data_IF_461521383313
#
_entry.id   IF_461521383313
#
_cell.length_a   1.000
_cell.length_b   1.000
_cell.length_c   1.000
_cell.angle_alpha   90.00
_cell.angle_beta   90.00
_cell.angle_gamma   90.00
#
_symmetry.space_group_name_H-M   'P 1'
#
loop_
_entity.id
_entity.type
_entity.pdbx_description
1 polymer ?
#
# COMPACT_ATOMS: atom_id res chain seq x y z
N UNK A 1 1.75 0.02 4.08
CA UNK A 1 2.33 1.09 3.01
C UNK A 1 2.12 2.35 3.35
N UNK A 2 2.95 3.33 3.12
CA UNK A 2 2.68 4.71 2.86
C UNK A 2 1.80 5.10 1.92
N UNK A 3 0.60 6.17 3.09
CA UNK A 3 -0.49 6.56 1.67
C UNK A 3 0.20 7.91 1.55
N UNK A 4 0.81 8.89 0.77
CA UNK A 4 1.29 9.92 0.83
C UNK A 4 0.00 10.84 -0.04
N UNK A 5 -0.33 12.23 0.52
CA UNK A 5 -1.40 12.87 0.68
C UNK A 5 -1.15 14.57 0.35
N UNK A 6 -1.64 15.66 0.03
CA UNK A 6 -1.82 16.63 0.27
C UNK A 6 -2.93 17.52 1.12
N UNK A 7 -2.20 17.83 2.46
CA UNK A 7 -3.29 18.31 3.84
C UNK A 7 -3.27 19.75 3.41
N UNK A 8 -4.87 20.09 3.29
CA UNK A 8 -4.81 21.82 3.13
C UNK A 8 -5.48 22.09 5.02
N UNK A 9 -4.31 22.85 5.38
CA UNK A 9 -4.40 23.68 6.86
C UNK A 9 -4.82 24.78 6.72
N UNK A 10 -5.95 25.07 7.92
CA UNK A 10 -6.56 26.30 7.91
C UNK A 10 -5.09 27.66 7.70
N UNK A 11 -5.37 28.80 6.78
CA UNK A 11 -5.23 29.76 7.03
C UNK A 11 -3.80 29.43 6.51
N UNK A 12 -2.99 28.56 5.86
CA UNK A 12 -1.75 28.12 5.68
C UNK A 12 -2.01 27.25 3.84
N UNK A 13 -0.81 27.57 3.26
CA UNK A 13 -0.56 26.54 2.40
C UNK A 13 -0.85 24.91 2.51
N UNK A 14 -0.92 24.14 0.77
CA UNK A 14 -1.30 22.65 1.22
C UNK A 14 0.27 22.14 1.63
N UNK A 15 0.09 21.51 2.64
CA UNK A 15 1.32 20.71 2.99
C UNK A 15 1.46 18.93 2.70
N UNK A 16 2.23 18.39 1.99
CA UNK A 16 2.16 16.94 1.63
C UNK A 16 2.38 16.01 2.99
N UNK A 17 1.60 15.24 3.69
CA UNK A 17 1.62 14.16 4.38
C UNK A 17 1.62 13.02 4.13
N UNK A 18 2.22 12.44 4.99
CA UNK A 18 2.21 10.70 4.91
C UNK A 18 1.82 9.86 6.04
N UNK A 19 1.37 8.85 6.21
CA UNK A 19 1.07 8.27 7.07
C UNK A 19 0.81 6.26 6.75
N UNK A 20 1.08 5.53 7.83
CA UNK A 20 1.37 4.31 7.71
C UNK A 20 -0.06 3.50 7.32
N UNK A 21 -0.24 2.45 6.10
CA UNK A 21 -1.78 1.85 6.39
C UNK A 21 -1.59 0.57 5.92
N UNK A 22 -2.79 -0.24 6.15
CA UNK A 22 -2.84 -1.50 5.54
C UNK A 22 -2.82 -1.48 4.36
N UNK A 23 -2.47 -2.80 4.20
CA UNK A 23 -2.21 -3.33 2.69
C UNK A 23 -1.73 -4.98 2.40
N UNK A 24 -2.86 -5.46 1.73
CA UNK A 24 -2.60 -6.40 1.14
C UNK A 24 -2.16 -6.80 -0.39
N UNK A 25 -1.65 -7.77 -1.28
CA UNK A 25 -1.73 -7.97 -2.31
C UNK A 25 -2.51 -9.55 -2.23
N UNK A 26 -4.05 -9.63 -2.49
CA UNK A 26 -4.77 -10.72 -2.17
C UNK A 26 -5.09 -11.30 -3.44
N UNK A 27 -4.54 -10.76 -4.72
CA UNK A 27 -5.34 -11.13 -5.85
C UNK A 27 -3.83 -11.92 -6.68
N UNK A 28 -2.52 -11.41 -6.40
CA UNK A 28 -1.60 -11.94 -6.35
C UNK A 28 -0.96 -11.11 -8.20
N UNK A 29 -1.67 -9.96 -8.46
CA UNK A 29 -1.70 -8.97 -9.48
C UNK A 29 -0.53 -8.06 -9.52
N UNK A 30 -0.19 -7.63 -8.30
CA UNK A 30 0.47 -6.92 -7.92
C UNK A 30 -0.07 -4.94 -7.92
N UNK A 31 -1.82 -5.42 -7.62
CA UNK A 31 -2.93 -4.42 -7.18
C UNK A 31 -2.94 -4.23 -5.79
N UNK A 32 -2.17 -3.88 -4.84
CA UNK A 32 -2.46 -3.60 -3.60
C UNK A 32 -3.93 -3.54 -3.17
N UNK A 33 -4.79 -4.27 -2.46
CA UNK A 33 -5.93 -3.63 -0.90
C UNK A 33 -5.76 -3.12 -0.14
N UNK A 34 -6.09 -2.00 -0.11
CA UNK A 34 -6.28 -1.71 1.02
C UNK A 34 -7.52 -1.31 2.08
N UNK A 35 -7.50 -1.93 3.30
CA UNK A 35 -8.41 -1.30 4.28
C UNK A 35 -8.79 0.01 4.80
N UNK A 36 -9.46 0.66 4.31
CA UNK A 36 -9.79 2.41 4.31
C UNK A 36 -9.93 2.67 5.91
N UNK A 37 -9.74 3.16 6.63
CA UNK A 37 -10.07 3.67 7.88
C UNK A 37 -10.59 4.79 7.54
N UNK A 38 -11.77 5.14 7.93
CA UNK A 38 -12.49 6.29 7.24
C UNK A 38 -12.11 7.96 8.02
N UNK A 39 -11.82 7.89 9.34
CA UNK A 39 -11.28 8.27 10.12
C UNK A 39 -9.43 9.17 10.21
N UNK A 40 -8.95 7.99 9.01
CA UNK A 40 -7.59 8.46 8.57
C UNK A 40 -7.31 9.13 8.02
N UNK A 41 -5.72 10.24 8.43
CA UNK A 41 -5.75 11.43 7.83
C UNK A 41 -5.52 11.05 6.25
N UNK A 42 -5.51 9.90 5.47
CA UNK A 42 -4.94 10.43 4.13
C UNK A 42 -6.68 10.01 3.39
N UNK A 43 -7.06 8.97 3.98
CA UNK A 43 -8.79 8.58 3.51
C UNK A 43 -9.27 10.36 3.69
N UNK A 44 -9.53 11.35 4.91
CA UNK A 44 -9.77 12.45 4.15
C UNK A 44 -9.73 13.18 3.75
N UNK A 45 -8.46 13.03 3.53
CA UNK A 45 -7.36 13.83 2.32
C UNK A 45 -7.64 13.66 0.90
N UNK A 46 -7.88 12.52 0.88
CA UNK A 46 -7.79 11.55 -0.43
C UNK A 46 -9.78 12.38 -0.90
N UNK A 47 -10.46 11.98 -0.16
CA UNK A 47 -11.85 12.38 -0.26
C UNK A 47 -11.89 14.04 0.19
N UNK A 48 -11.24 14.86 -0.05
CA UNK A 48 -11.28 16.35 0.14
C UNK A 48 -10.30 16.73 -1.01
N UNK A 49 -9.89 15.75 -2.60
CA UNK A 49 -9.69 16.10 -3.37
C UNK A 49 -7.87 16.27 -3.61
N UNK A 50 -7.36 15.90 -2.84
CA UNK A 50 -6.01 15.39 -2.39
C UNK A 50 -5.38 14.57 -3.99
N UNK A 51 -4.39 14.88 -4.38
CA UNK A 51 -3.57 14.29 -5.63
C UNK A 51 -2.86 13.21 -4.16
N UNK A 52 -2.47 12.01 -4.78
CA UNK A 52 -2.21 10.69 -4.15
C UNK A 52 -1.23 10.17 -4.71
N UNK A 53 -0.14 9.14 -3.79
CA UNK A 53 0.96 7.80 -4.33
C UNK A 53 0.64 7.26 -3.04
N UNK A 54 1.70 5.56 -2.87
CA UNK A 54 1.87 5.21 -2.13
C UNK A 54 3.04 4.53 -2.19
N UNK A 55 3.41 4.35 -1.19
CA UNK A 55 4.74 3.74 -0.96
C UNK A 55 5.48 2.47 -0.15
N UNK A 56 6.04 1.47 -0.62
CA UNK A 56 6.20 0.47 0.01
C UNK A 56 7.75 0.28 -0.08
N UNK A 57 8.63 0.22 1.19
CA UNK A 57 9.82 -0.47 1.34
C UNK A 57 10.43 -1.63 1.75
N UNK A 58 10.99 -2.62 0.91
CA UNK A 58 11.19 -4.30 1.56
C UNK A 58 11.58 -3.96 2.84
N UNK A 59 10.98 -4.68 3.80
CA UNK A 59 11.63 -4.71 5.86
C UNK A 59 10.28 -3.78 6.26
N UNK A 60 9.75 -3.19 5.38
CA UNK A 60 8.22 -2.11 6.28
C UNK A 60 6.85 -3.32 6.72
N UNK A 61 7.51 -4.44 7.41
CA UNK A 61 6.50 -5.47 7.83
C UNK A 61 6.89 -5.92 8.74
N UNK A 62 5.42 -6.38 9.76
CA UNK A 62 5.68 -7.00 10.90
C UNK A 62 6.54 -7.53 12.03
N UNK A 63 7.34 -7.89 12.51
CA UNK A 63 8.49 -9.02 13.08
C UNK A 63 7.95 -10.29 13.02
N UNK A 64 6.37 -11.03 13.11
CA UNK A 64 6.16 -11.64 12.80
C UNK A 64 5.94 -12.16 11.20
N UNK A 65 6.09 -11.17 10.17
CA UNK A 65 6.16 -11.82 8.87
C UNK A 65 6.89 -12.11 8.17
N UNK A 66 6.69 -13.22 7.56
CA UNK A 66 7.58 -14.18 6.49
C UNK A 66 8.04 -13.56 5.19
N UNK A 67 9.06 -12.53 4.98
CA UNK A 67 9.51 -11.50 3.93
C UNK A 67 10.74 -12.10 3.37
N UNK A 68 10.82 -12.51 1.95
CA UNK A 68 12.42 -12.50 1.65
C UNK A 68 13.03 -11.48 1.54
N UNK A 69 13.95 -11.15 2.67
CA UNK A 69 14.62 -9.87 2.60
C UNK A 69 15.71 -9.96 1.81
N UNK A 70 16.31 -10.87 1.06
CA UNK A 70 17.49 -10.80 0.29
C UNK A 70 16.99 -9.99 -1.10
N UNK A 71 17.63 -8.88 -1.62
CA UNK A 71 16.89 -8.18 -2.91
C UNK A 71 18.22 -7.72 -4.12
N UNK A 72 18.56 -7.94 -5.12
CA UNK A 72 19.52 -8.25 -5.83
C UNK A 72 20.15 -6.82 -5.66
N UNK A 73 21.13 -6.36 -5.23
CA UNK A 73 21.82 -5.04 -5.01
C UNK A 73 21.58 -4.65 -3.81
N UNK A 74 20.69 -5.18 -3.11
CA UNK A 74 20.14 -4.85 -1.43
C UNK A 74 21.09 -4.71 -0.64
N UNK A 75 21.16 -3.47 0.28
CA UNK A 75 21.72 -4.05 1.48
C UNK A 75 21.06 -4.34 2.75
N UNK A 76 20.38 -5.00 3.67
CA UNK A 76 19.97 -5.57 4.23
C UNK A 76 19.81 -5.18 5.29
N UNK A 77 21.22 -4.49 5.92
CA UNK A 77 21.03 -3.95 6.97
C UNK A 77 20.95 -2.31 7.01
N UNK A 78 20.87 -1.63 5.97
CA UNK A 78 20.88 -0.53 5.72
C UNK A 78 19.03 0.24 5.17
N UNK A 79 18.45 0.82 5.88
CA UNK A 79 17.38 1.60 5.63
C UNK A 79 17.61 2.00 3.81
N UNK A 80 18.06 2.55 3.87
CA UNK A 80 18.67 3.28 2.79
C UNK A 80 19.26 2.11 1.59
N UNK A 81 19.52 1.39 1.84
CA UNK A 81 20.25 0.28 0.68
C UNK A 81 18.97 -0.91 0.63
N UNK A 82 17.65 -0.72 1.40
CA UNK A 82 16.63 -1.50 1.02
C UNK A 82 15.87 -0.96 -0.01
N UNK A 83 15.13 -1.79 -1.26
CA UNK A 83 14.30 -1.40 -2.35
C UNK A 83 13.21 -0.47 -1.85
N UNK A 84 13.05 0.14 -2.56
CA UNK A 84 11.60 0.84 -2.15
C UNK A 84 11.00 1.44 -3.35
N UNK A 85 9.47 1.17 -3.64
CA UNK A 85 8.92 1.58 -4.79
C UNK A 85 7.95 3.01 -4.24
N UNK A 86 8.00 3.98 -4.95
CA UNK A 86 6.50 4.96 -4.61
C UNK A 86 5.37 4.48 -6.17
N UNK A 87 4.52 3.95 -5.87
CA UNK A 87 3.54 3.49 -6.84
C UNK A 87 2.65 4.43 -6.86
N UNK A 88 2.10 4.60 -8.56
CA UNK A 88 0.64 5.49 -8.78
C UNK A 88 -0.20 4.97 -9.49
N UNK A 89 -1.70 5.27 -9.04
CA UNK A 89 -2.63 4.73 -9.98
C UNK A 89 -3.76 5.06 -9.71
N UNK A 90 -5.13 4.14 -10.00
CA UNK A 90 -6.58 4.64 -9.56
C UNK A 90 -6.59 4.43 -8.05
N UNK A 91 -7.41 4.86 -7.37
CA UNK A 91 -8.45 3.77 -6.24
C UNK A 91 -9.28 3.46 -6.41
N UNK A 92 -9.57 2.14 -6.98
CA UNK A 92 -11.25 1.67 -6.59
C UNK A 92 -11.95 0.96 -5.94
N UNK A 93 -13.28 1.80 -5.45
CA UNK A 93 -13.71 1.34 -4.30
C UNK A 93 -14.23 -0.25 -4.65
N UNK A 94 -14.45 -1.44 -3.96
CA UNK A 94 -14.55 -2.46 -4.21
C UNK A 94 -15.37 -3.60 -3.10
N UNK A 95 -15.70 -2.64 -1.88
CA UNK A 95 -16.65 -2.59 -0.67
C UNK A 95 -17.76 -3.33 -1.10
N UNK A 96 -18.28 -2.94 -1.82
CA UNK A 96 -19.76 -3.65 -2.61
C UNK A 96 -19.38 -4.74 -3.46
N UNK A 97 -18.47 -5.31 -3.80
CA UNK A 97 -18.14 -6.73 -4.43
C UNK A 97 -18.67 -7.62 -3.86
N UNK A 98 -19.20 -8.97 -4.97
CA UNK A 98 -19.27 -9.97 -4.19
C UNK A 98 -19.24 -10.88 -2.97
N UNK A 99 -20.12 -11.16 -2.04
CA UNK A 99 -19.84 -11.61 -0.84
C UNK A 99 -18.66 -12.49 -0.98
N UNK A 100 -18.36 -13.37 -1.98
CA UNK A 100 -17.28 -14.49 -1.96
C UNK A 100 -16.49 -13.92 -2.55
N UNK A 101 -16.46 -12.71 -3.18
CA UNK A 101 -14.75 -11.72 -3.25
C UNK A 101 -14.28 -11.30 -1.88
N UNK A 102 -15.29 -10.89 -1.40
CA UNK A 102 -15.13 -10.14 -0.01
C UNK A 102 -14.63 -10.92 0.90
N UNK A 103 -14.92 -12.28 0.70
CA UNK A 103 -14.84 -13.32 2.16
C UNK A 103 -13.17 -14.03 1.64
N UNK A 104 -13.02 -13.73 0.57
CA UNK A 104 -11.63 -14.38 -0.21
C UNK A 104 -10.22 -12.88 0.52
N UNK A 105 -11.16 -11.73 0.15
CA UNK A 105 -10.36 -10.66 0.43
C UNK A 105 -9.56 -10.34 1.83
N UNK A 106 -10.94 -11.13 2.87
CA UNK A 106 -11.13 -10.75 3.96
C UNK A 106 -9.91 -11.88 5.15
N UNK A 107 -10.07 -12.92 4.09
CA UNK A 107 -9.64 -14.17 4.38
C UNK A 107 -7.83 -14.03 4.41
N UNK A 108 -7.52 -13.93 3.17
CA UNK A 108 -6.15 -13.09 2.92
C UNK A 108 -5.31 -12.23 3.44
N UNK A 109 -6.32 -10.82 3.94
CA UNK A 109 -6.18 -9.70 3.97
C UNK A 109 -5.47 -9.48 5.74
N UNK A 110 -6.69 -10.70 6.77
CA UNK A 110 -6.51 -11.10 7.89
C UNK A 110 -5.25 -11.96 7.67
N UNK A 111 -5.05 -12.88 7.57
CA UNK A 111 -4.30 -13.83 7.35
C UNK A 111 -2.75 -13.24 7.06
N UNK A 112 -2.75 -12.07 6.62
CA UNK A 112 -1.20 -11.18 6.55
C UNK A 112 -1.46 -9.86 7.70
N UNK A 113 -2.42 -9.60 8.08
CA UNK A 113 -2.81 -8.43 9.37
C UNK A 113 -3.90 -8.88 10.13
N UNK A 114 -3.41 -9.77 11.38
CA UNK A 114 -4.42 -10.62 12.06
C UNK A 114 -5.12 -9.95 13.04
N UNK A 115 -4.57 -8.34 13.37
CA UNK A 115 -5.27 -7.52 13.79
C UNK A 115 -6.61 -6.46 13.33
N UNK A 116 -6.69 -6.32 12.14
CA UNK A 116 -7.34 -6.31 10.86
C UNK A 116 -8.93 -6.52 11.51
N UNK A 117 -8.90 -7.87 11.83
CA UNK A 117 -10.36 -8.37 11.97
C UNK A 117 -11.49 -7.57 13.11
N UNK A 118 -10.90 -6.77 13.50
CA UNK A 118 -11.53 -5.78 14.45
C UNK A 118 -12.36 -4.40 14.15
N UNK A 119 -11.85 -4.25 12.83
CA UNK A 119 -11.97 -3.09 11.93
C UNK A 119 -12.41 -3.20 10.58
N UNK A 120 -12.80 -4.53 10.31
CA UNK A 120 -13.66 -4.87 8.90
C UNK A 120 -14.76 -4.21 8.67
N UNK A 121 -14.53 -3.55 7.80
CA UNK A 121 -16.31 -2.99 7.37
C UNK A 121 -17.58 -3.72 7.54
N UNK A 122 -17.43 -4.88 7.86
CA UNK A 122 -18.73 -5.32 8.21
C UNK A 122 -18.81 -6.04 9.76
N UNK A 123 -17.34 -5.63 10.36
CA UNK A 123 -17.47 -5.73 12.03
C UNK A 123 -18.33 -4.52 12.72
N UNK A 124 -19.64 -5.53 13.67
CA UNK A 124 -20.28 -4.78 14.28
C UNK A 124 -19.84 -3.55 14.80
N UNK A 125 -18.92 -4.27 15.78
CA UNK A 125 -17.88 -3.16 16.95
C UNK A 125 -16.67 -2.71 16.13
N UNK A 126 -16.57 -2.52 14.89
CA UNK A 126 -15.76 -1.65 15.00
C UNK A 126 -15.95 -0.04 15.72
N UNK A 127 -14.68 0.30 16.02
CA UNK A 127 -14.82 1.55 16.17
C UNK A 127 -14.84 2.66 15.34
N UNK A 128 -14.46 2.74 13.88
CA UNK A 128 -14.92 3.49 12.93
C UNK A 128 -14.96 2.58 11.93
N UNK A 129 -16.22 3.74 10.80
CA UNK A 129 -16.40 2.99 9.35
C UNK A 129 -14.90 3.06 8.83
N UNK A 130 -15.16 1.59 8.08
CA UNK A 130 -13.77 1.29 7.34
C UNK A 130 -14.54 0.77 5.97
N UNK A 131 -13.99 0.95 4.96
CA UNK A 131 -14.15 0.13 3.53
C UNK A 131 -12.54 -0.18 2.55
N UNK A 132 -12.94 -0.93 1.46
CA UNK A 132 -12.11 -1.75 0.96
C UNK A 132 -11.85 -0.81 -0.63
N UNK A 133 -10.41 -1.06 -0.51
CA UNK A 133 -10.15 -0.11 -1.87
C UNK A 133 -9.12 -1.34 -2.20
N UNK A 134 -9.30 -1.02 -4.00
CA UNK A 134 -8.16 -1.90 -4.49
C UNK A 134 -7.36 -0.95 -5.55
N UNK A 135 -5.98 -0.38 -5.11
CA UNK A 135 -5.68 0.52 -6.07
C UNK A 135 -4.64 -0.33 -7.22
N UNK A 136 -5.54 0.28 -8.12
CA UNK A 136 -4.48 -0.02 -10.05
C UNK A 136 -3.55 0.44 -10.37
N UNK A 137 -2.02 0.01 -9.99
CA UNK A 137 -1.06 0.84 -10.44
C UNK A 137 -0.58 0.97 -11.74
N UNK A 138 -0.71 1.92 -12.47
CA UNK A 138 0.20 2.49 -13.41
C UNK A 138 1.12 2.41 -14.00
N UNK A 139 1.91 3.59 -12.88
CA UNK A 139 3.19 3.53 -13.04
C UNK A 139 4.10 2.84 -11.33
N UNK A 140 5.09 3.05 -11.26
CA UNK A 140 5.93 2.67 -10.74
C UNK A 140 7.34 3.67 -10.45
N UNK A 141 7.70 4.17 -10.06
CA UNK A 141 9.41 4.63 -9.60
C UNK A 141 10.25 3.61 -8.32
N UNK A 142 10.95 3.16 -8.57
CA UNK A 142 11.90 2.38 -8.22
C UNK A 142 12.93 3.21 -7.63
N UNK A 143 13.30 2.68 -6.22
CA UNK A 143 14.77 2.90 -6.19
C UNK A 143 15.03 1.27 -5.08
N UNK A 144 16.07 0.81 -5.71
CA UNK A 144 16.21 -0.82 -5.76
C UNK A 144 17.28 -0.57 -4.50
N UNK A 145 18.11 0.45 -4.22
CA UNK A 145 19.27 0.81 -2.82
C UNK A 145 20.10 1.44 -3.50
N UNK A 146 21.33 1.27 -2.99
CA UNK A 146 22.19 2.50 -3.79
C UNK A 146 22.56 2.17 -4.75
N UNK A 147 22.71 3.63 -5.38
CA UNK A 147 22.73 3.94 -7.42
C UNK A 147 23.87 3.36 -8.07
N UNK A 148 24.73 3.08 -7.20
CA UNK A 148 26.51 1.84 -7.51
C UNK A 148 26.12 0.66 -8.08
N UNK A 149 24.84 -0.04 -7.46
CA UNK A 149 24.20 -1.63 -7.17
C UNK A 149 23.39 -1.86 -7.36
N UNK A 150 22.52 -0.59 -8.03
CA UNK A 150 20.75 -1.10 -7.87
C UNK A 150 20.17 -0.11 -8.83
N UNK A 151 19.30 -0.21 -9.59
CA UNK A 151 18.30 0.03 -10.04
C UNK A 151 17.87 1.18 -9.82
N UNK A 152 17.53 2.57 -10.18
CA UNK A 152 16.97 3.42 -9.66
C UNK A 152 16.21 4.35 -10.97
N UNK A 153 14.99 3.93 -10.88
CA UNK A 153 14.24 4.45 -11.85
C UNK A 153 12.88 4.36 -12.16
N UNK A 154 12.24 5.32 -13.65
CA UNK A 154 10.93 4.56 -13.94
C UNK A 154 10.62 3.41 -14.03
N UNK A 155 9.33 2.50 -13.23
CA UNK A 155 9.19 0.92 -14.36
C UNK A 155 7.74 1.23 -14.55
N UNK A 156 7.00 1.20 -16.07
CA UNK A 156 5.98 1.35 -16.68
C UNK A 156 4.81 -0.20 -15.54
N UNK A 157 3.55 0.48 -15.65
CA UNK A 157 2.37 -0.75 -15.46
C UNK A 157 2.95 -1.80 -15.81
N UNK A 158 3.40 -1.79 -17.10
CA UNK A 158 3.02 -3.08 -17.99
C UNK A 158 4.24 -4.59 -17.60
N UNK A 159 5.41 -3.35 -17.66
CA UNK A 159 6.69 -4.30 -16.77
C UNK A 159 6.59 -4.80 -15.20
N UNK A 160 5.83 -3.89 -14.45
CA UNK A 160 5.55 -4.22 -13.77
C UNK A 160 3.98 -5.36 -13.06
N UNK A 161 3.30 -5.35 -13.80
CA UNK A 161 2.28 -6.20 -13.99
C UNK A 161 3.16 -8.09 -14.84
N UNK A 162 3.69 -7.67 -15.45
CA UNK A 162 4.56 -8.82 -16.15
C UNK A 162 5.61 -9.58 -14.89
N UNK A 163 6.06 -8.85 -14.46
CA UNK A 163 7.17 -8.74 -13.27
C UNK A 163 6.70 -10.90 -12.82
N UNK A 164 7.47 -11.47 -13.00
CA UNK A 164 7.52 -13.07 -12.72
C UNK A 164 8.36 -12.77 -10.87
N UNK A 165 6.85 -13.36 -9.97
CA UNK A 165 7.47 -13.30 -8.29
C UNK A 165 8.39 -14.23 -8.24
N UNK A 166 9.90 -13.53 -7.60
CA UNK A 166 10.65 -14.38 -7.37
C UNK A 166 10.46 -15.04 -5.82
N UNK A 167 10.49 -16.45 -6.40
CA UNK A 167 10.27 -17.90 -4.41
C UNK A 167 11.68 -17.51 -3.27
#
# INVERSE_FOLDING_TARGET
>A
MNVNTIQKLEGVEEVPTSAMEYYADCDLDGNPYWLVIDIGSPARNIARGSLYSFTIRSGDHPIGDNVNAEYPGGIVSSPAGSPRLTLKGDIVNVTESSPEKIARLETCFVGRHPDAKWWLPLSQNSPHRSHWVKINVTDVYMIGGFGDRAYIGPVSGEEYHAATIIN
#
